data_IF_776716164345
#
_entry.id   IF_776716164345
#
_cell.length_a   1.000
_cell.length_b   1.000
_cell.length_c   1.000
_cell.angle_alpha   90.00
_cell.angle_beta   90.00
_cell.angle_gamma   90.00
#
_symmetry.space_group_name_H-M   'P 1'
#
loop_
_entity.id
_entity.type
_entity.pdbx_description
1 polymer ?
#
# COMPACT_ATOMS: atom_id res chain seq x y z
N UNK A 1 -3.79 -3.32 1.47
CA UNK A 1 -3.78 -1.93 -0.02
C UNK A 1 -3.38 -1.17 1.16
N UNK A 2 -3.46 -0.28 2.27
CA UNK A 2 -2.61 0.59 2.88
C UNK A 2 -0.72 0.27 3.53
N UNK A 3 -1.33 -0.68 3.78
CA UNK A 3 0.43 -1.67 4.40
C UNK A 3 1.04 -1.90 3.61
N UNK A 4 0.45 -2.38 2.26
CA UNK A 4 1.59 -2.63 0.83
C UNK A 4 2.19 -1.92 0.26
N UNK A 5 1.28 -0.24 0.26
CA UNK A 5 1.52 0.59 0.01
C UNK A 5 2.91 1.30 0.87
N UNK A 6 2.16 1.58 2.40
CA UNK A 6 3.58 1.39 3.57
C UNK A 6 4.90 1.04 3.48
N UNK A 7 4.74 -0.31 3.09
CA UNK A 7 6.10 -1.01 2.56
C UNK A 7 6.89 -0.81 0.93
N UNK A 8 6.22 -0.57 0.36
CA UNK A 8 6.69 -0.33 -1.14
C UNK A 8 7.21 1.10 -0.83
N UNK A 9 6.73 2.35 -0.40
CA UNK A 9 7.31 3.60 -0.20
C UNK A 9 8.22 3.89 1.33
N UNK A 10 8.42 2.70 1.94
CA UNK A 10 9.77 2.69 2.58
C UNK A 10 10.87 2.48 2.15
N UNK A 11 10.75 1.75 1.12
CA UNK A 11 12.10 0.82 0.32
C UNK A 11 13.13 2.55 -0.14
N UNK A 12 14.19 2.09 0.34
CA UNK A 12 15.54 3.34 -0.09
C UNK A 12 15.37 3.01 -1.19
N UNK A 13 14.96 3.04 -2.63
CA UNK A 13 15.05 3.49 -3.44
C UNK A 13 13.76 4.58 -3.70
N UNK A 14 12.92 4.40 -2.83
CA UNK A 14 11.78 5.75 -2.59
C UNK A 14 12.12 6.78 -2.47
N UNK A 15 13.08 6.78 -1.37
CA UNK A 15 13.86 7.83 -0.51
C UNK A 15 14.75 9.01 -1.53
N UNK A 16 15.20 8.00 -2.69
CA UNK A 16 15.89 8.59 -3.64
C UNK A 16 15.02 9.20 -4.43
N UNK A 17 13.86 8.92 -4.84
CA UNK A 17 12.82 9.33 -6.08
C UNK A 17 11.56 10.59 -5.93
N UNK A 18 11.50 11.08 -4.46
CA UNK A 18 10.73 11.43 -4.20
C UNK A 18 11.34 13.00 -2.37
N UNK A 19 10.28 14.31 -2.68
CA UNK A 19 11.01 14.78 -1.62
C UNK A 19 10.69 14.05 -0.34
N UNK A 20 11.87 14.01 0.48
CA UNK A 20 11.51 13.41 1.80
C UNK A 20 10.66 14.02 2.98
N UNK A 21 10.20 15.21 2.77
CA UNK A 21 9.52 15.81 4.06
C UNK A 21 7.85 15.44 3.32
N UNK A 22 7.25 15.15 1.84
CA UNK A 22 6.50 14.88 1.23
C UNK A 22 6.21 12.94 1.89
N UNK A 23 7.52 12.74 1.51
CA UNK A 23 7.33 11.05 1.40
C UNK A 23 6.80 10.86 3.07
N UNK A 24 7.67 11.40 4.18
CA UNK A 24 7.61 11.34 5.61
C UNK A 24 5.99 11.40 5.44
N UNK A 25 5.44 12.89 5.60
CA UNK A 25 4.21 13.22 6.22
C UNK A 25 3.12 11.91 4.72
N UNK A 26 3.55 11.63 3.99
CA UNK A 26 2.58 10.60 3.17
C UNK A 26 2.33 9.03 4.06
N UNK A 27 4.05 8.66 4.09
CA UNK A 27 3.79 7.68 5.28
C UNK A 27 3.12 7.60 6.63
N UNK A 28 3.68 8.80 7.14
CA UNK A 28 2.81 8.86 8.15
C UNK A 28 1.60 9.01 8.61
N UNK A 29 1.00 9.65 7.71
CA UNK A 29 -0.49 9.28 7.17
C UNK A 29 -1.08 8.17 6.61
N UNK A 30 -0.66 7.57 5.90
CA UNK A 30 -0.72 5.64 5.71
C UNK A 30 -0.88 5.08 7.51
N UNK A 31 0.14 5.38 8.00
CA UNK A 31 0.25 4.28 8.92
C UNK A 31 -1.03 4.93 10.58
N UNK A 32 -1.30 6.28 9.91
CA UNK A 32 -2.37 6.69 10.91
C UNK A 32 -3.84 5.90 10.44
N UNK A 33 -4.11 6.17 9.09
CA UNK A 33 -4.96 5.19 8.82
C UNK A 33 -5.31 3.91 8.60
N UNK A 34 -4.07 3.04 8.79
CA UNK A 34 -3.76 1.76 9.07
C UNK A 34 -4.19 1.39 10.57
N UNK A 35 -3.43 2.45 11.35
CA UNK A 35 -3.97 2.42 13.09
C UNK A 35 -5.70 2.01 13.24
N UNK A 36 -6.25 3.12 12.50
CA UNK A 36 -6.98 3.33 12.42
C UNK A 36 -8.55 2.08 11.96
N UNK A 37 -7.97 1.45 11.02
CA UNK A 37 -8.86 0.05 10.48
C UNK A 37 -7.97 -0.87 11.08
N UNK A 38 -6.93 -1.02 12.21
CA UNK A 38 -7.18 -1.99 12.95
C UNK A 38 -7.91 -1.97 14.30
N UNK A 39 -8.34 -0.75 14.69
CA UNK A 39 -8.84 -0.78 15.76
C UNK A 39 -10.00 -0.96 15.06
N UNK A 40 -10.88 -0.55 14.09
CA UNK A 40 -11.94 -1.49 13.36
C UNK A 40 -12.28 -2.96 13.65
N UNK A 41 -11.28 -3.54 13.03
CA UNK A 41 -11.39 -4.84 13.02
C UNK A 41 -10.76 -5.33 14.17
N UNK A 42 -10.23 -4.95 15.24
CA UNK A 42 -10.67 -5.32 16.79
C UNK A 42 -11.46 -5.15 17.62
N UNK A 43 -12.81 -3.76 17.15
CA UNK A 43 -14.07 -3.99 17.61
C UNK A 43 -15.32 -5.37 16.88
N UNK A 44 -14.60 -5.84 16.05
CA UNK A 44 -15.15 -6.62 15.13
C UNK A 44 -14.37 -8.47 15.27
N UNK A 45 -13.86 -8.84 16.01
CA UNK A 45 -13.59 -10.08 16.28
C UNK A 45 -14.06 -10.35 17.13
N UNK A 46 -14.53 -9.49 17.68
CA UNK A 46 -15.60 -10.32 19.09
C UNK A 46 -16.93 -10.52 18.17
N UNK A 47 -17.25 -10.70 17.25
CA UNK A 47 -18.59 -11.18 16.69
C UNK A 47 -18.79 -12.20 15.45
N UNK A 48 -17.75 -12.71 14.68
CA UNK A 48 -17.97 -13.79 13.94
C UNK A 48 -16.32 -14.51 13.81
N UNK A 49 -16.22 -15.94 13.27
CA UNK A 49 -14.67 -16.22 12.93
C UNK A 49 -14.37 -15.76 11.77
N UNK A 50 -13.12 -16.23 11.51
CA UNK A 50 -12.25 -15.61 9.96
C UNK A 50 -13.13 -16.18 8.70
N UNK A 51 -13.48 -15.53 7.62
CA UNK A 51 -13.98 -15.51 6.79
C UNK A 51 -12.53 -16.08 5.89
N UNK A 52 -12.82 -16.79 5.33
CA UNK A 52 -11.63 -17.44 4.51
C UNK A 52 -11.71 -16.87 2.72
N UNK A 53 -12.93 -15.89 2.76
CA UNK A 53 -12.43 -15.17 1.84
C UNK A 53 -11.83 -13.34 2.06
N UNK A 54 -11.56 -13.41 3.05
CA UNK A 54 -10.51 -11.98 3.37
C UNK A 54 -9.35 -12.79 3.34
N UNK A 55 -8.63 -14.12 3.59
CA UNK A 55 -7.23 -14.75 3.32
C UNK A 55 -6.94 -14.64 1.78
N UNK A 56 -8.01 -14.68 0.76
CA UNK A 56 -7.97 -14.56 -0.39
C UNK A 56 -7.84 -13.49 -1.14
N UNK A 57 -8.76 -12.66 -0.81
CA UNK A 57 -8.73 -11.30 -0.72
C UNK A 57 -7.35 -10.54 -0.12
N UNK A 58 -6.67 -10.32 0.70
CA UNK A 58 -5.36 -10.06 1.00
C UNK A 58 -4.49 -10.57 0.65
N UNK A 59 -4.41 -12.07 -0.23
CA UNK A 59 -3.01 -12.81 -0.73
C UNK A 59 -3.16 -11.72 -2.13
N UNK A 60 -4.36 -11.54 -3.12
CA UNK A 60 -4.24 -10.94 -3.91
C UNK A 60 -4.20 -9.76 -4.17
N UNK A 61 -3.65 -8.87 -3.04
CA UNK A 61 -3.60 -7.62 -3.05
C UNK A 61 -1.74 -7.88 -2.46
N UNK A 62 -1.57 -9.26 -1.91
CA UNK A 62 -0.25 -8.64 -2.20
C UNK A 62 0.65 -9.02 -3.34
N UNK A 63 -0.15 -10.32 -4.07
CA UNK A 63 0.14 -10.41 -5.36
C UNK A 63 0.24 -9.11 -6.13
N UNK A 64 -0.63 -8.17 -6.18
CA UNK A 64 -0.57 -7.24 -6.99
C UNK A 64 0.65 -6.30 -6.79
N UNK A 65 1.21 -5.78 -5.26
CA UNK A 65 1.92 -5.03 -5.32
C UNK A 65 3.58 -5.90 -5.48
N UNK A 66 3.70 -6.97 -4.75
CA UNK A 66 4.69 -7.67 -5.35
C UNK A 66 5.31 -7.91 -6.89
N UNK A 67 4.10 -7.55 -7.95
CA UNK A 67 4.29 -7.27 -8.98
C UNK A 67 4.62 -5.92 -9.80
N UNK A 68 3.79 -4.64 -8.59
CA UNK A 68 4.64 -3.34 -8.80
C UNK A 68 6.04 -3.43 -8.33
N UNK A 69 6.41 -4.38 -7.47
CA UNK A 69 8.07 -3.78 -6.75
C UNK A 69 8.67 -4.83 -7.70
N UNK A 70 8.53 -5.78 -8.44
CA UNK A 70 9.44 -6.22 -9.89
C UNK A 70 9.48 -5.16 -10.92
N UNK A 71 8.44 -4.75 -11.08
CA UNK A 71 8.35 -3.53 -12.58
C UNK A 71 9.08 -2.54 -12.02
N UNK A 72 9.32 -1.99 -10.27
CA UNK A 72 10.16 -1.17 -10.16
C UNK A 72 11.72 -1.73 -10.26
N UNK A 73 11.99 -3.16 -9.70
CA UNK A 73 13.60 -3.74 -10.41
C UNK A 73 14.13 -3.70 -11.56
N UNK A 74 13.27 -4.59 -12.13
CA UNK A 74 13.21 -4.11 -14.17
C UNK A 74 13.65 -2.83 -14.60
N UNK A 75 13.04 -1.81 -14.24
CA UNK A 75 13.44 -0.41 -14.46
C UNK A 75 14.20 -0.05 -13.86
N UNK A 76 15.08 -0.55 -13.10
CA UNK A 76 16.42 -0.40 -12.12
C UNK A 76 15.64 1.56 -11.04
N UNK A 77 14.49 0.97 -10.66
CA UNK A 77 13.97 2.21 -9.84
C UNK A 77 13.59 3.42 -10.54
N UNK A 78 14.20 3.79 -12.03
CA UNK A 78 13.81 4.90 -12.48
C UNK A 78 13.13 5.92 -12.11
N UNK A 79 12.98 7.28 -12.70
CA UNK A 79 12.25 8.16 -12.17
C UNK A 79 10.69 8.00 -13.09
N UNK A 80 10.91 7.79 -13.99
CA UNK A 80 10.11 7.44 -15.09
C UNK A 80 8.93 5.88 -14.11
N UNK A 81 9.59 5.01 -13.78
CA UNK A 81 9.46 3.54 -13.27
C UNK A 81 8.59 4.44 -12.07
N UNK A 82 8.84 5.40 -11.39
CA UNK A 82 8.38 5.65 -9.92
C UNK A 82 7.17 6.56 -10.27
N UNK A 83 7.32 7.17 -11.09
CA UNK A 83 5.66 7.85 -11.53
C UNK A 83 4.66 6.93 -12.12
N UNK A 84 4.98 5.83 -12.56
CA UNK A 84 4.02 4.82 -13.08
C UNK A 84 3.40 4.06 -11.59
N UNK A 85 4.41 3.51 -10.75
CA UNK A 85 3.64 3.75 -9.45
C UNK A 85 3.13 4.24 -8.79
N UNK A 86 3.56 5.73 -8.45
CA UNK A 86 2.59 6.97 -7.90
C UNK A 86 1.31 6.84 -8.66
N UNK A 87 0.93 7.11 -9.81
CA UNK A 87 -0.09 7.01 -10.51
C UNK A 87 -1.08 5.57 -10.04
N UNK A 88 -0.49 4.12 -10.75
CA UNK A 88 -0.90 3.07 -9.96
C UNK A 88 -1.59 2.68 -8.51
N UNK A 89 -0.88 3.64 -7.64
CA UNK A 89 -1.17 3.71 -6.30
C UNK A 89 -2.27 4.70 -6.11
N UNK A 90 -2.23 5.71 -6.47
CA UNK A 90 -3.54 6.68 -6.75
C UNK A 90 -4.57 6.04 -7.14
N UNK A 91 -4.92 5.29 -8.54
CA UNK A 91 -5.49 4.84 -9.31
C UNK A 91 -6.57 3.91 -7.92
N UNK A 92 -5.33 3.23 -7.54
CA UNK A 92 -6.16 1.98 -6.45
C UNK A 92 -6.38 2.53 -5.43
N UNK A 93 -5.90 3.56 -4.86
CA UNK A 93 -6.79 4.02 -3.30
C UNK A 93 -8.37 4.60 -3.37
N UNK A 94 -8.05 5.48 -4.91
CA UNK A 94 -9.48 6.13 -5.84
C UNK A 94 -10.70 4.65 -5.65
N UNK A 95 -10.34 3.76 -6.30
CA UNK A 95 -10.73 2.61 -6.44
C UNK A 95 -11.41 1.88 -4.78
N UNK A 96 -10.63 2.16 -3.64
CA UNK A 96 -11.40 1.59 -2.27
C UNK A 96 -12.15 2.79 -1.69
N UNK A 97 -12.03 3.94 -2.33
CA UNK A 97 -13.02 4.82 -1.51
C UNK A 97 -14.45 4.47 -2.26
N UNK A 98 -14.37 3.88 -3.50
CA UNK A 98 -16.03 3.38 -3.96
C UNK A 98 -16.41 2.42 -3.69
N UNK A 99 -15.86 1.18 -2.72
CA UNK A 99 -16.42 0.08 -2.19
C UNK A 99 -17.08 0.35 -0.34
#
# INVERSE_FOLDING_TARGET
MLQQTSQLFSTEGSAAAWDESLLHQFCTGLDQQLRDLEACVMQEVGLEGTPLLEEDSILAVRKYFHRLTLYLQEKSYSPCAWEIIRAEVMRSFSSSRNL
#
